data_IF_789393150506
#
_entry.id   IF_789393150506
#
_cell.length_a   1.000
_cell.length_b   1.000
_cell.length_c   1.000
_cell.angle_alpha   90.00
_cell.angle_beta   90.00
_cell.angle_gamma   90.00
#
_symmetry.space_group_name_H-M   'P 1'
#
loop_
_entity.id
_entity.type
_entity.pdbx_description
1 polymer ?
#
# COMPACT_ATOMS: atom_id res chain seq x y z
N UNK A 1 -3.43 -3.80 7.33
CA UNK A 1 -3.56 -3.08 5.75
C UNK A 1 -4.20 -3.96 5.21
N UNK A 2 -5.29 -3.59 4.22
CA UNK A 2 -6.22 -3.84 3.71
C UNK A 2 -6.22 -3.36 2.60
N UNK A 3 -6.32 -4.35 1.20
CA UNK A 3 -5.78 -4.16 -0.20
C UNK A 3 -6.93 -3.28 -0.71
N UNK A 4 -7.14 -3.09 -1.37
CA UNK A 4 -7.86 -1.39 -1.93
C UNK A 4 -8.54 -2.33 -3.61
N UNK A 5 -7.72 -3.78 -3.70
CA UNK A 5 -8.61 -4.25 -5.16
C UNK A 5 -9.48 -5.32 -4.94
N UNK A 6 -8.92 -6.47 -3.36
CA UNK A 6 -9.73 -7.64 -3.35
C UNK A 6 -9.53 -7.26 -1.94
N UNK A 7 -10.36 -8.43 -1.26
CA UNK A 7 -11.11 -8.27 -0.05
C UNK A 7 -10.42 -9.00 0.98
N UNK A 8 -8.98 -9.28 0.79
CA UNK A 8 -8.05 -10.03 1.85
C UNK A 8 -6.78 -9.16 2.50
N UNK A 9 -7.14 -9.15 3.59
CA UNK A 9 -6.33 -8.42 4.29
C UNK A 9 -4.59 -8.38 3.68
N UNK A 10 -4.20 -8.09 4.03
CA UNK A 10 -2.49 -8.10 4.56
C UNK A 10 -1.29 -7.29 3.46
N UNK A 11 -1.85 -5.88 2.61
CA UNK A 11 -1.62 -5.24 1.51
C UNK A 11 -0.46 -4.63 2.14
N UNK A 12 1.16 -5.37 1.17
CA UNK A 12 2.41 -5.10 1.63
C UNK A 12 2.92 -3.97 0.73
N UNK A 13 2.45 -3.46 -0.28
CA UNK A 13 3.01 -2.29 -1.00
C UNK A 13 2.10 -0.69 -1.10
N UNK A 14 2.36 0.35 -0.79
CA UNK A 14 2.07 1.37 -1.62
C UNK A 14 1.48 1.67 -2.59
N UNK A 15 0.28 2.10 -3.23
CA UNK A 15 0.34 2.18 -4.39
C UNK A 15 -0.60 3.61 -4.76
N UNK A 16 -0.67 4.50 -4.26
CA UNK A 16 -1.46 5.91 -4.28
C UNK A 16 -1.35 6.53 -2.75
N UNK A 17 -1.05 7.80 -2.97
CA UNK A 17 -1.22 8.58 -1.65
C UNK A 17 -1.97 10.08 -2.12
N UNK A 18 -3.23 9.53 -0.95
CA UNK A 18 -4.61 10.96 -0.98
C UNK A 18 -3.81 12.11 -0.39
N UNK A 19 -3.77 13.11 -0.75
CA UNK A 19 -3.53 14.68 -0.31
C UNK A 19 -4.73 14.52 0.86
N UNK A 20 -5.08 15.38 2.09
CA UNK A 20 -6.40 15.54 2.80
C UNK A 20 -5.98 17.11 3.12
N UNK A 21 -7.03 17.79 3.17
CA UNK A 21 -6.99 19.33 3.04
C UNK A 21 -6.25 19.38 4.53
N UNK A 22 -5.85 18.89 5.74
CA UNK A 22 -5.65 18.36 6.80
C UNK A 22 -3.70 18.62 6.49
N UNK A 23 -3.47 18.45 5.58
CA UNK A 23 -1.65 17.83 5.07
C UNK A 23 -1.49 16.84 5.07
N UNK A 24 -2.02 15.88 5.98
CA UNK A 24 -2.00 14.67 6.15
C UNK A 24 -1.97 13.46 5.22
N UNK A 25 -1.05 12.87 3.97
CA UNK A 25 -1.22 11.76 2.90
C UNK A 25 -1.83 10.40 3.81
N UNK A 26 -2.98 10.37 3.26
CA UNK A 26 -3.76 8.73 3.41
C UNK A 26 -3.15 8.07 2.02
N UNK A 27 -2.19 6.94 2.67
CA UNK A 27 -1.52 6.17 1.69
C UNK A 27 -2.65 4.73 1.50
N UNK A 28 -2.89 4.07 0.16
CA UNK A 28 -3.43 3.60 -0.22
C UNK A 28 -2.33 2.23 -0.13
N UNK A 29 -2.84 0.94 0.69
CA UNK A 29 -2.29 -0.23 0.43
C UNK A 29 -2.84 -1.34 -0.92
N UNK A 30 -1.89 -1.87 -1.27
CA UNK A 30 -2.34 -3.22 -2.04
C UNK A 30 -1.35 -4.30 -2.23
N UNK A 31 -1.75 -5.15 -2.47
CA UNK A 31 -0.89 -6.90 -2.66
C UNK A 31 0.30 -6.38 -4.01
N UNK A 32 1.00 -6.54 -3.73
CA UNK A 32 2.45 -6.84 -5.19
C UNK A 32 1.24 -7.29 -6.51
N UNK A 33 0.59 -8.47 -6.53
CA UNK A 33 0.33 -9.06 -7.61
C UNK A 33 -1.01 -8.20 -7.76
N UNK A 34 -1.55 -7.71 -6.96
CA UNK A 34 -3.02 -7.27 -7.47
C UNK A 34 -2.68 -6.17 -8.03
N UNK A 35 -1.70 -4.86 -7.78
CA UNK A 35 -1.03 -3.93 -8.44
C UNK A 35 -0.58 -4.56 -9.71
N UNK A 36 0.67 -5.22 -10.42
CA UNK A 36 0.96 -5.65 -11.35
C UNK A 36 -0.40 -6.48 -12.51
N UNK A 37 -1.09 -6.91 -12.01
CA UNK A 37 -2.15 -7.85 -12.77
C UNK A 37 -3.10 -6.38 -13.63
N UNK A 38 -2.96 -4.83 -12.71
CA UNK A 38 -3.61 -3.47 -12.59
C UNK A 38 -3.10 -2.95 -13.56
N UNK A 39 -2.02 -3.24 -13.68
CA UNK A 39 -0.78 -2.27 -14.23
C UNK A 39 -0.77 -0.55 -13.31
N UNK A 40 -0.53 -1.41 -12.45
CA UNK A 40 -0.68 0.49 -11.49
C UNK A 40 0.65 0.04 -10.62
N UNK A 41 1.41 1.41 -10.86
CA UNK A 41 3.25 1.35 -10.38
C UNK A 41 2.68 1.59 -9.10
N UNK A 42 3.98 0.82 -8.09
CA UNK A 42 4.27 0.80 -7.03
C UNK A 42 4.64 2.03 -6.35
N UNK A 43 4.58 2.63 -5.24
CA UNK A 43 5.52 3.72 -4.33
C UNK A 43 6.65 3.27 -3.62
N UNK A 44 5.74 2.42 -2.91
CA UNK A 44 7.21 2.24 -1.68
C UNK A 44 6.37 0.83 -1.61
N UNK A 45 7.21 0.01 -0.59
CA UNK A 45 6.43 -1.63 0.20
C UNK A 45 7.12 -1.40 1.28
N UNK A 46 6.12 -1.57 2.08
CA UNK A 46 6.11 -1.73 3.95
C UNK A 46 6.77 -2.42 4.30
N UNK A 47 7.84 -2.66 4.51
CA UNK A 47 8.91 -3.94 5.29
C UNK A 47 8.38 -3.80 6.82
N UNK A 48 8.68 -5.05 6.84
CA UNK A 48 7.98 -5.20 8.58
C UNK A 48 9.47 -4.82 9.39
N UNK A 49 8.82 -4.08 10.26
CA UNK A 49 9.57 -3.57 11.46
C UNK A 49 10.97 -4.29 11.54
N UNK A 50 12.11 -3.93 11.04
CA UNK A 50 13.14 -4.87 11.18
C UNK A 50 13.54 -5.21 12.99
N UNK A 51 12.31 -5.92 13.54
CA UNK A 51 12.62 -6.22 14.86
C UNK A 51 14.45 -5.95 15.08
N UNK A 52 15.05 -5.12 15.84
CA UNK A 52 16.03 -4.53 16.40
C UNK A 52 16.43 -5.33 17.70
N UNK A 53 17.15 -6.58 17.30
CA UNK A 53 17.58 -7.70 18.65
C UNK A 53 18.55 -6.80 19.36
#
# INVERSE_FOLDING_TARGET
MDCTYCPEPGADVCVRVHVTSSGSGLSVYAHEECAAERGVPVLYRVLPEAVAQ
#
